data_IF_950047104079
#
_entry.id   IF_950047104079
#
_cell.length_a   1.000
_cell.length_b   1.000
_cell.length_c   1.000
_cell.angle_alpha   90.00
_cell.angle_beta   90.00
_cell.angle_gamma   90.00
#
_symmetry.space_group_name_H-M   'P 1'
#
loop_
_entity.id
_entity.type
_entity.pdbx_description
1 polymer ?
#
# COMPACT_ATOMS: atom_id res chain seq x y z
N UNK A 1 23.95 2.91 -4.14
CA UNK A 1 24.76 3.20 -3.06
C UNK A 1 23.60 1.93 -1.96
N UNK A 2 24.00 0.69 -1.40
CA UNK A 2 23.62 -0.49 -0.89
C UNK A 2 23.49 0.46 0.81
N UNK A 3 23.82 0.87 0.89
CA UNK A 3 23.78 1.94 2.44
C UNK A 3 22.31 2.42 2.43
N UNK A 4 22.34 3.62 1.67
CA UNK A 4 20.87 4.03 0.91
C UNK A 4 19.70 3.43 0.68
N UNK A 5 19.99 2.50 0.49
CA UNK A 5 18.88 1.32 0.04
C UNK A 5 18.49 0.59 1.01
N UNK A 6 19.48 -0.07 1.97
CA UNK A 6 19.19 -0.67 3.25
C UNK A 6 18.41 0.57 4.09
N UNK A 7 18.94 1.40 4.52
CA UNK A 7 18.28 2.85 5.07
C UNK A 7 16.49 3.22 4.36
N UNK A 8 16.38 3.26 3.21
CA UNK A 8 15.36 3.53 2.83
C UNK A 8 14.38 2.34 2.82
N UNK A 9 14.36 0.64 2.48
CA UNK A 9 13.77 -0.18 2.85
C UNK A 9 13.21 0.22 4.16
N UNK A 10 14.41 0.40 5.15
CA UNK A 10 14.17 0.43 6.85
C UNK A 10 12.91 1.49 7.19
N UNK A 11 13.31 2.41 6.64
CA UNK A 11 12.14 3.55 6.37
C UNK A 11 10.68 2.98 6.34
N UNK A 12 10.45 2.86 5.16
CA UNK A 12 9.49 2.47 4.61
C UNK A 12 8.80 1.36 5.52
N UNK A 13 9.38 0.44 5.25
CA UNK A 13 8.78 -0.71 6.84
C UNK A 13 8.47 -0.27 8.02
N UNK A 14 9.67 0.89 8.53
CA UNK A 14 8.39 1.20 9.38
C UNK A 14 7.76 2.24 9.07
N UNK A 15 7.53 2.89 8.31
CA UNK A 15 6.37 4.06 7.86
C UNK A 15 5.09 2.98 7.94
N UNK A 16 5.25 1.74 7.29
CA UNK A 16 3.96 1.38 6.71
C UNK A 16 3.64 -0.02 7.36
N UNK A 17 4.62 -0.56 8.43
CA UNK A 17 4.11 -1.29 9.36
C UNK A 17 3.43 -1.07 10.90
N UNK A 18 3.93 0.08 10.92
CA UNK A 18 3.66 1.66 12.34
C UNK A 18 3.99 0.72 13.69
N UNK A 19 4.22 -0.18 13.88
CA UNK A 19 4.30 -0.89 14.90
C UNK A 19 5.63 -1.13 15.27
N UNK A 20 6.75 -1.16 16.38
CA UNK A 20 8.22 -0.93 16.52
C UNK A 20 8.73 -2.59 16.41
N UNK A 21 7.94 -3.17 17.21
CA UNK A 21 7.93 -4.88 17.50
C UNK A 21 8.24 -5.36 16.14
N UNK A 22 7.39 -5.74 15.29
CA UNK A 22 6.03 -5.53 14.50
C UNK A 22 7.02 -5.64 13.34
N UNK A 23 7.61 -4.41 13.34
CA UNK A 23 9.13 -3.50 12.27
C UNK A 23 10.00 -4.42 12.58
N UNK A 24 10.84 -4.80 13.51
CA UNK A 24 11.59 -5.10 13.87
C UNK A 24 12.10 -6.86 13.80
N UNK A 25 10.71 -7.63 13.89
CA UNK A 25 10.72 -8.83 13.79
C UNK A 25 11.09 -9.40 12.18
N UNK A 26 9.82 -8.18 11.64
CA UNK A 26 10.03 -9.01 10.47
C UNK A 26 11.59 -7.96 9.66
N UNK A 27 11.73 -7.21 10.04
CA UNK A 27 13.32 -6.35 9.58
C UNK A 27 14.49 -7.59 9.56
N UNK A 28 14.47 -8.38 10.47
CA UNK A 28 15.23 -9.58 11.04
C UNK A 28 15.08 -10.29 9.93
N UNK A 29 13.93 -11.12 9.10
CA UNK A 29 13.51 -12.52 8.20
C UNK A 29 13.74 -11.94 6.95
N UNK A 30 14.22 -10.47 6.64
CA UNK A 30 14.86 -10.38 4.82
C UNK A 30 15.91 -10.01 5.00
N UNK A 31 16.87 -10.26 4.05
CA UNK A 31 17.67 -9.88 3.47
C UNK A 31 17.70 -8.42 2.63
N UNK A 32 19.19 -7.82 2.94
CA UNK A 32 19.13 -6.29 2.21
C UNK A 32 20.33 -6.05 0.88
N UNK A 33 21.28 -6.82 1.06
CA UNK A 33 22.94 -7.09 0.74
C UNK A 33 23.17 -6.68 -0.49
N UNK A 34 21.70 -6.69 -1.69
CA UNK A 34 21.97 -6.66 -3.25
C UNK A 34 20.30 -6.11 -4.06
N UNK A 35 20.51 -6.11 -5.22
CA UNK A 35 19.43 -5.45 -5.90
C UNK A 35 18.07 -6.65 -5.41
N UNK A 36 18.66 -7.94 -6.16
CA UNK A 36 18.06 -9.26 -5.92
C UNK A 36 16.90 -9.58 -4.40
N UNK A 37 17.68 -9.28 -3.43
CA UNK A 37 17.13 -9.44 -2.10
C UNK A 37 16.26 -8.11 -2.24
N UNK A 38 16.55 -6.68 -2.59
CA UNK A 38 15.45 -5.52 -1.85
C UNK A 38 14.05 -6.33 -3.11
N UNK A 39 14.23 -6.98 -4.56
CA UNK A 39 13.45 -6.87 -4.84
C UNK A 39 12.27 -8.60 -4.08
N UNK A 40 12.89 -8.92 -3.70
CA UNK A 40 12.18 -10.54 -2.37
C UNK A 40 11.85 -9.61 -1.39
N UNK A 41 12.24 -8.71 -0.75
CA UNK A 41 12.27 -7.77 0.41
C UNK A 41 10.71 -7.25 -0.05
N UNK A 42 10.79 -6.76 -1.09
CA UNK A 42 9.70 -5.56 -1.65
C UNK A 42 8.39 -6.44 -1.55
N UNK A 43 7.85 -7.83 -1.82
CA UNK A 43 7.14 -8.66 -1.87
C UNK A 43 6.88 -9.47 -0.65
N UNK A 44 7.87 -9.42 0.49
CA UNK A 44 8.13 -9.96 1.71
C UNK A 44 7.14 -8.88 2.36
N UNK A 45 7.30 -7.87 1.85
CA UNK A 45 6.61 -6.51 2.73
C UNK A 45 5.28 -6.26 2.60
N UNK A 46 4.99 -6.53 1.33
CA UNK A 46 3.80 -6.39 0.86
C UNK A 46 2.93 -7.38 1.69
N UNK A 47 3.50 -8.96 1.41
CA UNK A 47 2.88 -9.90 2.34
C UNK A 47 2.84 -9.84 3.65
N UNK A 48 4.09 -9.58 4.53
CA UNK A 48 3.69 -9.09 6.24
C UNK A 48 2.61 -7.74 6.13
N UNK A 49 1.99 -6.27 5.57
CA UNK A 49 1.13 -5.41 5.34
C UNK A 49 -0.39 -6.15 5.06
N UNK A 50 -0.11 -7.25 4.05
CA UNK A 50 -1.50 -8.30 4.17
C UNK A 50 -1.83 -8.90 5.34
N UNK A 51 -1.08 -9.79 5.82
CA UNK A 51 -1.10 -9.90 7.30
C UNK A 51 -1.47 -9.70 8.79
N UNK A 52 -0.84 -8.35 8.76
CA UNK A 52 -1.07 -7.01 9.90
C UNK A 52 -2.12 -6.36 9.20
N UNK A 53 -3.34 -6.59 8.07
CA UNK A 53 -4.50 -5.78 7.80
C UNK A 53 -3.93 -4.52 7.54
N UNK A 54 -2.95 -4.35 6.89
CA UNK A 54 -2.97 -3.03 6.88
C UNK A 54 -2.89 -2.42 5.03
N UNK A 55 -3.07 -3.57 4.33
CA UNK A 55 -3.15 -3.67 3.31
C UNK A 55 -4.12 -4.39 2.82
N UNK A 56 -4.62 -4.40 1.65
CA UNK A 56 -5.62 -5.59 1.14
C UNK A 56 -4.83 -5.65 -0.15
N UNK A 57 -5.15 -6.75 -0.81
CA UNK A 57 -4.81 -7.43 -1.92
C UNK A 57 -5.82 -7.65 -2.85
N UNK A 58 -6.31 -7.01 -4.02
CA UNK A 58 -7.33 -7.46 -4.84
C UNK A 58 -6.92 -7.62 -5.86
N UNK A 59 -7.70 -8.96 -6.62
CA UNK A 59 -7.38 -9.27 -8.51
C UNK A 59 -8.05 -7.86 -8.71
N UNK A 60 -7.54 -7.92 -10.28
CA UNK A 60 -8.35 -6.52 -11.16
C UNK A 60 -9.46 -6.64 -11.53
N UNK A 61 -10.14 -7.55 -11.67
CA UNK A 61 -11.43 -7.78 -11.97
C UNK A 61 -12.37 -8.06 -10.55
N UNK A 62 -12.09 -7.86 -9.10
CA UNK A 62 -12.80 -7.51 -8.34
C UNK A 62 -13.79 -6.51 -8.75
N UNK A 63 -15.26 -7.35 -8.36
CA UNK A 63 -16.24 -6.30 -8.04
C UNK A 63 -16.69 -4.90 -7.15
N UNK A 64 -17.46 -4.54 -7.50
CA UNK A 64 -17.78 -3.28 -6.35
C UNK A 64 -17.70 -3.71 -4.97
N UNK A 65 -18.31 -5.21 -4.83
CA UNK A 65 -18.49 -5.56 -2.95
C UNK A 65 -17.49 -5.45 -2.77
N UNK A 66 -16.31 -6.63 -3.30
CA UNK A 66 -15.30 -7.03 -2.50
C UNK A 66 -14.47 -5.72 -2.29
N UNK A 67 -14.28 -4.78 -3.47
CA UNK A 67 -13.33 -3.33 -3.46
C UNK A 67 -14.37 -2.74 -2.14
N UNK A 68 -15.45 -2.37 -2.21
CA UNK A 68 -16.19 -1.78 -0.79
C UNK A 68 -15.35 -2.10 0.24
N UNK A 69 -16.14 -3.67 0.49
CA UNK A 69 -15.32 -4.48 1.91
C UNK A 69 -14.00 -4.63 2.08
N UNK A 70 -13.23 -3.97 1.41
CA UNK A 70 -11.90 -4.46 1.41
C UNK A 70 -11.35 -2.72 1.62
N UNK A 71 -11.87 -1.69 1.33
CA UNK A 71 -11.39 -0.42 1.60
C UNK A 71 -11.84 -0.43 3.24
N UNK A 72 -13.30 -0.89 3.35
CA UNK A 72 -13.76 -0.41 4.31
C UNK A 72 -12.79 -1.12 5.69
N UNK A 73 -12.26 -2.02 5.53
CA UNK A 73 -11.58 -2.79 6.52
C UNK A 73 -10.19 -1.40 6.69
N UNK A 74 -9.63 -1.36 5.70
CA UNK A 74 -9.06 -0.16 5.78
C UNK A 74 -8.97 0.95 6.45
N UNK A 75 -10.09 1.55 6.46
CA UNK A 75 -10.75 2.68 6.63
C UNK A 75 -11.20 2.71 8.41
N UNK A 76 -11.57 1.47 8.74
CA UNK A 76 -12.10 1.52 9.88
C UNK A 76 -11.41 1.99 11.33
N UNK A 77 -9.73 1.47 11.24
CA UNK A 77 -9.14 2.03 12.37
C UNK A 77 -9.15 4.05 12.15
N UNK A 78 -8.92 4.42 11.02
CA UNK A 78 -9.07 5.88 10.47
C UNK A 78 -10.35 6.68 11.34
N UNK A 79 -11.04 6.49 11.19
CA UNK A 79 -12.71 7.01 11.41
C UNK A 79 -12.67 7.31 9.99
N UNK A 80 -12.79 6.63 9.15
CA UNK A 80 -12.82 7.23 7.42
C UNK A 80 -14.24 6.76 7.28
N UNK A 81 -15.20 7.78 6.24
CA UNK A 81 -16.19 6.92 6.09
C UNK A 81 -16.35 6.93 4.88
N UNK A 82 -16.98 5.69 4.49
CA UNK A 82 -16.75 5.10 2.74
C UNK A 82 -18.60 4.66 2.42
N UNK A 83 -18.58 5.94 1.64
CA UNK A 83 -20.18 5.74 1.06
C UNK A 83 -20.10 4.61 -0.13
N UNK A 84 -20.74 3.72 -0.13
CA UNK A 84 -20.70 2.61 -1.12
C UNK A 84 -21.71 3.25 -2.02
N UNK A 85 -22.81 3.98 -1.94
CA UNK A 85 -23.58 4.89 -2.89
C UNK A 85 -23.00 5.76 -4.31
N UNK A 86 -21.42 6.35 -4.10
CA UNK A 86 -20.50 7.03 -4.70
C UNK A 86 -20.15 6.10 -5.68
N UNK A 87 -19.76 4.85 -5.31
CA UNK A 87 -19.36 3.88 -6.59
C UNK A 87 -20.11 3.54 -7.20
N UNK A 88 -20.11 3.60 -8.40
CA UNK A 88 -20.81 2.79 -9.86
C UNK A 88 -20.18 0.91 -9.84
N UNK A 89 -20.98 0.42 -9.84
CA UNK A 89 -21.00 -1.20 -10.19
C UNK A 89 -20.36 -1.37 -11.43
N UNK A 90 -20.70 -0.83 -12.47
CA UNK A 90 -19.97 -1.04 -13.88
C UNK A 90 -18.79 -0.28 -13.71
N UNK A 91 -17.98 0.32 -13.15
CA UNK A 91 -16.67 0.83 -13.20
C UNK A 91 -15.77 -0.23 -12.41
N UNK A 92 -14.58 -0.10 -12.18
CA UNK A 92 -13.76 -0.96 -11.82
C UNK A 92 -12.80 0.14 -10.60
N UNK A 93 -12.03 -0.87 -10.39
CA UNK A 93 -10.68 -0.14 -8.74
C UNK A 93 -9.98 0.83 -9.24
N UNK A 94 -8.92 1.14 -10.67
CA UNK A 94 -8.75 3.02 -10.73
C UNK A 94 -9.73 3.58 -10.62
N UNK A 95 -11.03 3.37 -11.50
CA UNK A 95 -12.20 4.32 -11.07
C UNK A 95 -13.50 4.41 -9.69
N UNK A 96 -13.25 4.12 -9.18
CA UNK A 96 -13.47 3.41 -8.00
C UNK A 96 -12.50 4.38 -6.94
N UNK A 97 -11.26 4.45 -6.90
CA UNK A 97 -10.12 4.54 -6.32
C UNK A 97 -10.12 6.10 -6.75
N UNK A 98 -10.43 6.64 -7.98
CA UNK A 98 -10.21 8.08 -8.02
C UNK A 98 -11.68 8.45 -7.46
N UNK A 99 -12.80 7.98 -7.37
CA UNK A 99 -13.82 8.76 -6.87
C UNK A 99 -13.59 8.97 -5.01
N UNK A 100 -13.04 8.06 -4.83
CA UNK A 100 -12.59 8.20 -2.98
C UNK A 100 -11.80 9.10 -3.12
N UNK A 101 -9.66 9.40 -3.88
CA UNK A 101 -9.05 9.95 -3.73
C UNK A 101 -9.80 11.64 -3.64
N UNK A 102 -10.77 11.57 -4.66
CA UNK A 102 -11.45 12.98 -5.02
C UNK A 102 -11.77 13.59 -3.84
N UNK A 103 -12.68 12.52 -3.01
CA UNK A 103 -13.40 12.84 -1.61
C UNK A 103 -13.09 13.45 -0.07
N UNK A 104 -11.51 12.25 -0.02
CA UNK A 104 -10.89 12.46 0.99
C UNK A 104 -9.85 13.74 1.05
N UNK A 105 -9.92 14.16 2.17
CA UNK A 105 -9.15 15.70 2.56
C UNK A 105 -7.76 15.23 2.74
N UNK A 106 -7.42 14.40 4.26
CA UNK A 106 -6.51 13.91 4.36
C UNK A 106 -5.40 12.58 4.01
N UNK A 107 -6.36 12.14 3.60
CA UNK A 107 -5.93 10.22 3.46
C UNK A 107 -5.70 10.42 1.80
N UNK A 108 -5.26 8.90 1.36
CA UNK A 108 -4.75 8.49 -0.26
C UNK A 108 -5.17 7.30 0.24
N UNK A 109 -5.82 6.75 -0.73
CA UNK A 109 -5.89 5.61 -1.15
C UNK A 109 -4.89 4.98 -2.38
N UNK A 110 -3.70 4.23 -1.98
CA UNK A 110 -2.80 4.12 -2.46
C UNK A 110 -2.48 2.22 -3.09
N UNK A 111 -1.72 2.61 -3.73
CA UNK A 111 -1.36 0.92 -4.45
C UNK A 111 -0.03 0.92 -4.56
N UNK A 112 0.59 -0.27 -4.14
CA UNK A 112 2.02 -1.22 -4.24
C UNK A 112 2.03 -1.36 -5.19
N UNK A 113 3.25 -1.21 -6.30
CA UNK A 113 3.18 -2.25 -7.49
C UNK A 113 4.06 -3.58 -7.51
N UNK A 114 3.27 -4.44 -7.40
CA UNK A 114 3.79 -5.33 -7.74
C UNK A 114 4.06 -6.91 -8.79
N UNK A 115 3.97 -5.69 -9.93
CA UNK A 115 4.01 -6.12 -11.35
C UNK A 115 3.32 -7.27 -12.32
N UNK A 116 2.26 -7.35 -11.09
CA UNK A 116 0.94 -8.44 -11.71
C UNK A 116 -0.41 -7.82 -11.92
N UNK A 117 -1.64 -8.44 -12.03
CA UNK A 117 -2.95 -7.70 -12.02
C UNK A 117 -3.49 -7.55 -10.50
N UNK A 118 -2.63 -7.99 -9.51
CA UNK A 118 -3.05 -7.24 -8.58
C UNK A 118 -3.14 -6.30 -7.66
N UNK A 119 -3.95 -5.85 -7.27
CA UNK A 119 -3.56 -4.16 -6.54
C UNK A 119 -3.37 -4.65 -5.19
N UNK A 120 -2.52 -3.93 -4.77
CA UNK A 120 -2.14 -4.18 -2.74
C UNK A 120 -2.49 -2.87 -2.57
N UNK A 121 -3.52 -2.78 -2.09
CA UNK A 121 -4.05 -1.81 -1.76
C UNK A 121 -3.53 -1.27 -0.17
N UNK A 122 -3.56 0.18 0.40
CA UNK A 122 -3.40 1.07 1.46
C UNK A 122 -3.76 2.44 1.52
N UNK A 123 -4.79 2.41 2.88
CA UNK A 123 -4.98 4.53 2.80
C UNK A 123 -3.98 4.50 4.12
N UNK A 124 -3.63 5.61 3.48
CA UNK A 124 -2.28 6.37 3.42
C UNK A 124 -2.66 7.95 3.98
N UNK A 125 -1.98 8.49 5.29
CA UNK A 125 -2.42 10.01 4.69
C UNK A 125 -1.81 11.11 4.14
N UNK A 126 -1.71 11.88 4.18
CA UNK A 126 -1.06 12.80 2.95
C UNK A 126 0.81 12.06 3.02
N UNK A 127 1.00 12.95 4.18
CA UNK A 127 2.41 13.09 4.36
C UNK A 127 2.91 11.42 4.34
N UNK A 128 2.63 11.12 4.77
CA UNK A 128 3.10 9.21 4.67
C UNK A 128 2.69 8.84 2.98
N UNK A 129 1.87 8.98 2.68
CA UNK A 129 1.76 8.46 1.17
C UNK A 129 3.44 9.27 0.15
N UNK A 130 3.66 11.00 0.19
CA UNK A 130 4.44 11.26 -0.20
C UNK A 130 5.76 10.51 0.39
N UNK A 131 5.93 10.53 1.46
CA UNK A 131 7.04 9.57 2.05
C UNK A 131 7.37 8.11 1.51
N UNK A 132 6.52 7.75 1.57
CA UNK A 132 6.44 6.16 0.98
C UNK A 132 6.86 6.12 -0.35
N UNK A 133 6.02 7.29 -1.41
CA UNK A 133 6.45 7.63 -2.84
C UNK A 133 8.04 7.54 -3.23
N UNK A 134 8.71 8.52 -2.09
CA UNK A 134 10.04 8.88 -2.24
C UNK A 134 11.30 7.67 -1.93
N UNK A 135 10.76 6.91 -0.69
CA UNK A 135 11.24 5.35 -0.13
C UNK A 135 10.90 4.36 -1.47
N UNK A 136 9.99 4.07 -2.10
CA UNK A 136 9.73 3.18 -3.02
C UNK A 136 10.52 3.71 -4.29
N UNK A 137 10.52 4.70 -4.57
CA UNK A 137 11.66 5.23 -5.70
C UNK A 137 12.97 5.13 -5.54
N UNK A 138 13.55 5.03 -4.17
CA UNK A 138 14.97 4.89 -3.89
C UNK A 138 15.40 3.08 -3.98
N UNK A 139 14.30 2.39 -4.03
CA UNK A 139 14.30 1.00 -4.12
C UNK A 139 13.70 0.65 -5.41
N UNK A 140 13.73 1.30 -6.37
CA UNK A 140 13.38 1.05 -7.73
C UNK A 140 11.96 0.07 -7.90
N UNK A 141 11.12 0.70 -6.68
CA UNK A 141 9.66 0.68 -6.86
C UNK A 141 8.57 1.65 -6.78
N UNK A 142 7.31 1.37 -6.54
CA UNK A 142 6.37 2.32 -6.93
C UNK A 142 5.32 2.12 -5.58
N UNK A 143 4.87 3.20 -5.49
CA UNK A 143 3.92 3.53 -4.16
C UNK A 143 2.97 4.92 -5.27
N UNK A 144 1.78 4.71 -5.72
CA UNK A 144 1.33 5.82 -6.18
C UNK A 144 0.16 5.28 -5.86
N UNK A 145 -0.79 6.53 -5.92
CA UNK A 145 -2.43 6.61 -5.43
C UNK A 145 -3.24 5.38 -7.00
N UNK A 146 -4.10 5.16 -6.34
CA UNK A 146 -4.38 3.65 -6.37
C UNK A 146 -4.61 3.78 -8.19
N UNK A 147 -5.68 4.89 -8.18
CA UNK A 147 -6.22 5.18 -10.03
C UNK A 147 -5.27 5.46 -10.93
N UNK A 148 -4.10 5.53 -10.29
CA UNK A 148 -2.79 6.01 -11.02
C UNK A 148 -1.85 4.30 -11.38
N UNK A 149 -2.09 3.05 -10.68
CA UNK A 149 -0.90 1.82 -10.64
C UNK A 149 -2.36 1.27 -12.22
#
# INVERSE_FOLDING_TARGET
DSEKIKNSFTKLSELLIGDSKHTETFLKRVKLENMEDIEIAWYRLCEELVFREKTVNLDWKSGKDVFFHGIQKLGADLDLEINETVLDEKEDIPRWSKTLNSQWKDYILAAMDVGSDSYVLIILDKRAFHKAKELARDLLHRIAAAEEM
#
